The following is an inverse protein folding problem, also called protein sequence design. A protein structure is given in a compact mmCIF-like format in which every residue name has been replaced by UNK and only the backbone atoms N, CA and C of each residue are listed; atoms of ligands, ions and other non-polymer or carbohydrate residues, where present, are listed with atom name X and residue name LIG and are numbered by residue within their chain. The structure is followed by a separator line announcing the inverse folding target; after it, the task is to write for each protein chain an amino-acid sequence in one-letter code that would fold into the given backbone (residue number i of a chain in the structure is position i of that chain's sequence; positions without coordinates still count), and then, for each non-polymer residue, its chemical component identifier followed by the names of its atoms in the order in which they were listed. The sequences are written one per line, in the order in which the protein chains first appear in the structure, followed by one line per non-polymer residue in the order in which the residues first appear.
data_IF_554251334235
#
_entry.id   IF_554251334235
#
_cell.length_a   1.000
_cell.length_b   1.000
_cell.length_c   1.000
_cell.angle_alpha   90.00
_cell.angle_beta   90.00
_cell.angle_gamma   90.00
#
_symmetry.space_group_name_H-M   'P 1'
#
loop_
_entity.id
_entity.type
_entity.pdbx_description
1 polymer ?
#
# COMPACT_ATOMS: atom_id res chain seq x y z
N UNK A 1 -4.29 37.49 13.20
CA UNK A 1 -4.23 36.73 12.12
C UNK A 1 -3.32 35.41 12.50
N UNK A 2 -4.24 34.92 12.91
CA UNK A 2 -4.30 33.32 13.02
C UNK A 2 -4.22 32.17 12.28
N UNK A 3 -3.37 31.71 11.49
CA UNK A 3 -3.71 30.62 11.31
C UNK A 3 -3.97 29.80 11.74
N UNK A 4 -5.17 28.92 11.21
CA UNK A 4 -5.74 27.63 11.18
C UNK A 4 -4.72 26.82 11.22
N UNK A 5 -4.38 25.72 12.23
CA UNK A 5 -3.38 24.68 12.11
C UNK A 5 -4.10 23.93 11.10
N UNK A 6 -3.18 23.55 10.06
CA UNK A 6 -3.72 22.30 9.61
C UNK A 6 -3.63 20.90 10.44
N UNK A 7 -4.64 20.06 9.61
CA UNK A 7 -4.40 18.60 9.97
C UNK A 7 -3.63 18.11 9.87
N UNK A 8 -3.39 17.26 10.59
CA UNK A 8 -1.72 15.79 10.64
C UNK A 8 -2.70 14.77 9.84
N UNK A 9 -2.14 15.24 8.44
CA UNK A 9 -2.64 14.14 7.39
C UNK A 9 -2.03 12.30 8.21
N UNK A 10 -1.33 11.85 8.88
CA UNK A 10 -1.13 10.63 9.33
C UNK A 10 -2.95 10.13 9.75
N UNK A 11 -4.03 10.42 10.11
CA UNK A 11 -5.53 10.01 10.03
C UNK A 11 -6.19 10.12 8.73
N UNK A 12 -5.68 10.85 7.96
CA UNK A 12 -5.82 10.10 6.44
C UNK A 12 -5.25 9.06 5.42
N UNK A 13 -4.15 9.14 5.68
CA UNK A 13 -3.40 7.83 6.09
C UNK A 13 -3.61 6.53 6.89
N UNK A 14 -4.34 7.02 8.04
CA UNK A 14 -4.19 5.34 8.71
C UNK A 14 -5.80 5.76 8.41
N UNK A 15 -6.79 6.13 7.79
CA UNK A 15 -8.08 5.88 7.13
C UNK A 15 -7.59 4.78 5.80
N UNK A 16 -6.77 5.72 4.99
CA UNK A 16 -6.19 4.98 3.98
C UNK A 16 -6.28 3.35 4.03
N UNK A 17 -4.90 3.34 4.98
CA UNK A 17 -4.20 1.75 5.12
C UNK A 17 -5.98 1.43 5.60
N UNK A 18 -6.62 1.34 6.05
CA UNK A 18 -7.70 1.08 7.22
C UNK A 18 -9.02 0.41 5.70
N UNK A 19 -8.47 1.56 4.68
CA UNK A 19 -9.62 1.04 3.87
C UNK A 19 -9.10 -0.04 2.34
N UNK A 20 -7.85 -0.15 3.07
CA UNK A 20 -6.98 -1.22 1.99
C UNK A 20 -7.08 -2.34 2.78
N UNK A 21 -7.23 -2.79 3.93
CA UNK A 21 -6.94 -3.86 4.91
C UNK A 21 -8.47 -4.06 4.92
N UNK A 22 -9.36 -3.89 4.12
CA UNK A 22 -10.36 -5.44 3.86
C UNK A 22 -11.97 -4.47 3.48
N UNK A 23 -11.96 -3.53 3.18
CA UNK A 23 -13.05 -2.79 2.97
C UNK A 23 -13.31 -2.69 1.42
N UNK A 24 -12.37 -2.09 0.89
CA UNK A 24 -12.52 -1.62 -0.59
C UNK A 24 -12.59 -3.42 -1.46
N UNK A 25 -11.69 -4.17 -0.88
CA UNK A 25 -11.97 -5.27 -1.74
C UNK A 25 -13.26 -6.49 -1.77
N UNK A 26 -13.47 -6.76 -0.33
CA UNK A 26 -14.68 -7.29 -0.32
C UNK A 26 -15.86 -6.35 -1.41
N UNK A 27 -15.72 -5.15 -1.08
CA UNK A 27 -16.74 -4.34 -2.03
C UNK A 27 -16.55 -4.50 -3.39
N UNK A 28 -15.62 -4.72 -3.59
CA UNK A 28 -14.82 -4.89 -5.06
C UNK A 28 -15.17 -6.41 -5.62
N UNK A 29 -14.70 -7.23 -4.88
CA UNK A 29 -15.21 -8.82 -5.06
C UNK A 29 -16.68 -8.97 -4.92
N UNK A 30 -17.22 -8.52 -4.58
CA UNK A 30 -18.98 -8.68 -4.59
C UNK A 30 -19.52 -8.33 -5.83
N UNK A 31 -18.38 -6.73 -6.31
CA UNK A 31 -19.22 -6.07 -7.38
C UNK A 31 -18.99 -6.87 -8.28
N UNK A 32 -17.28 -7.51 -9.10
CA UNK A 32 -16.68 -8.55 -9.65
C UNK A 32 -17.79 -9.55 -9.72
N UNK A 33 -18.36 -10.15 -8.45
CA UNK A 33 -19.40 -11.64 -9.28
C UNK A 33 -20.57 -11.29 -9.37
N UNK A 34 -21.32 -9.81 -8.83
CA UNK A 34 -22.36 -9.75 -9.87
C UNK A 34 -22.75 -9.36 -11.14
N UNK A 35 -21.32 -8.88 -11.64
CA UNK A 35 -20.74 -8.06 -12.97
C UNK A 35 -20.62 -9.59 -13.85
N UNK A 36 -20.00 -10.92 -13.47
CA UNK A 36 -19.94 -12.18 -13.96
C UNK A 36 -21.08 -12.32 -14.72
N UNK A 37 -22.41 -11.98 -13.44
CA UNK A 37 -23.73 -13.45 -13.77
C UNK A 37 -24.80 -11.78 -14.64
N UNK A 38 -24.06 -10.55 -14.90
CA UNK A 38 -24.56 -9.45 -15.54
C UNK A 38 -24.10 -9.11 -16.72
N UNK A 39 -23.40 -9.53 -17.67
CA UNK A 39 -23.49 -8.88 -18.83
C UNK A 39 -24.12 -7.30 -19.23
N UNK A 40 -23.23 -6.17 -19.35
CA UNK A 40 -23.80 -4.42 -19.06
C UNK A 40 -24.04 -3.81 -18.13
N UNK A 41 -23.39 -3.34 -17.87
CA UNK A 41 -23.08 -2.12 -17.03
C UNK A 41 -21.84 -1.29 -17.11
N UNK A 42 -21.47 -0.08 -17.73
CA UNK A 42 -20.45 0.95 -17.06
C UNK A 42 -21.48 2.03 -15.46
N UNK A 43 -22.28 1.87 -15.84
CA UNK A 43 -23.20 2.81 -14.52
C UNK A 43 -22.65 2.42 -13.41
N UNK A 44 -23.02 1.17 -12.88
CA UNK A 44 -22.92 0.48 -11.64
C UNK A 44 -21.62 0.65 -10.88
N UNK A 45 -20.02 0.61 -11.12
CA UNK A 45 -19.15 0.84 -10.57
C UNK A 45 -19.10 2.72 -10.18
N UNK A 46 -19.82 3.70 -11.10
CA UNK A 46 -20.23 4.70 -10.66
C UNK A 46 -20.87 5.09 -9.23
N UNK A 47 -21.79 3.87 -8.94
CA UNK A 47 -22.64 4.10 -7.90
C UNK A 47 -22.30 3.23 -6.49
N UNK A 48 -20.89 2.17 -6.79
CA UNK A 48 -20.60 1.97 -6.19
C UNK A 48 -19.11 2.56 -5.17
N UNK A 49 -18.10 3.50 -6.02
CA UNK A 49 -17.49 4.65 -5.55
C UNK A 49 -17.70 5.14 -4.52
N UNK A 50 -19.28 5.69 -5.09
CA UNK A 50 -20.30 6.43 -4.49
C UNK A 50 -20.79 6.45 -3.30
N UNK A 51 -20.89 5.14 -3.62
CA UNK A 51 -21.51 4.42 -1.98
C UNK A 51 -20.46 4.21 -0.98
N UNK A 52 -19.27 3.41 -1.26
CA UNK A 52 -17.67 3.29 -0.50
C UNK A 52 -17.22 4.78 0.39
N UNK A 53 -17.13 6.10 -1.21
CA UNK A 53 -17.11 7.53 -0.96
C UNK A 53 -18.22 7.93 0.09
N UNK A 54 -19.46 7.01 -0.41
CA UNK A 54 -20.42 7.92 1.15
C UNK A 54 -20.29 7.21 2.44
N UNK A 55 -20.10 6.00 2.41
CA UNK A 55 -19.84 5.51 3.56
C UNK A 55 -18.43 5.69 4.53
N UNK A 56 -17.37 5.97 3.62
CA UNK A 56 -15.97 6.52 4.74
C UNK A 56 -16.56 7.68 4.82
N UNK A 57 -17.08 8.95 3.76
CA UNK A 57 -17.48 10.01 4.13
C UNK A 57 -18.34 10.36 5.34
N UNK A 58 -19.10 9.34 5.55
CA UNK A 58 -20.14 9.02 6.67
C UNK A 58 -19.22 8.54 8.04
N UNK A 59 -18.36 7.72 7.51
CA UNK A 59 -17.69 7.31 8.73
C UNK A 59 -16.54 8.22 9.36
N UNK A 60 -16.19 8.82 9.03
CA UNK A 60 -15.36 10.32 8.77
C UNK A 60 -15.74 11.12 9.43
N UNK A 61 -17.16 11.74 8.91
CA UNK A 61 -18.15 12.85 9.82
C UNK A 61 -18.28 12.33 10.93
N UNK A 62 -18.60 11.04 11.31
CA UNK A 62 -19.27 10.14 12.37
C UNK A 62 -18.03 10.35 13.28
N UNK A 63 -16.63 9.98 13.22
CA UNK A 63 -15.63 9.84 13.81
C UNK A 63 -14.28 11.14 13.86
N UNK A 64 -14.49 12.28 13.09
CA UNK A 64 -13.69 13.32 13.09
C UNK A 64 -14.72 14.11 14.50
N UNK A 65 -13.49 15.10 14.97
CA UNK A 65 -13.65 16.09 15.87
C UNK A 65 -14.16 17.40 15.21
N UNK A 66 -14.58 17.68 14.00
CA UNK A 66 -14.70 18.54 13.42
C UNK A 66 -15.39 18.82 11.96
N UNK A 67 -16.47 19.79 11.96
CA UNK A 67 -17.01 19.67 10.47
C UNK A 67 -15.80 20.11 9.10
N UNK A 68 -14.58 20.26 9.66
CA UNK A 68 -13.29 21.14 8.77
C UNK A 68 -12.42 19.20 8.59
N UNK A 69 -12.11 18.62 9.47
CA UNK A 69 -11.74 17.39 9.46
C UNK A 69 -12.34 16.66 8.20
N UNK A 70 -13.73 16.81 8.50
CA UNK A 70 -14.62 16.01 7.86
C UNK A 70 -14.93 16.61 6.17
N UNK A 71 -14.45 17.47 6.03
CA UNK A 71 -14.05 17.91 4.20
C UNK A 71 -13.08 17.77 3.84
N UNK A 72 -12.53 17.97 4.67
CA UNK A 72 -10.59 17.39 4.27
C UNK A 72 -10.74 16.12 3.45
N UNK A 73 -11.21 15.31 4.62
CA UNK A 73 -11.28 13.94 4.26
C UNK A 73 -12.34 13.47 3.10
N UNK A 74 -13.22 13.94 2.84
CA UNK A 74 -14.19 13.91 1.73
C UNK A 74 -13.14 14.32 0.59
N UNK A 75 -12.48 15.48 0.38
CA UNK A 75 -11.76 15.93 -0.79
C UNK A 75 -10.54 14.66 -0.94
N UNK A 76 -9.55 14.30 0.02
CA UNK A 76 -8.46 13.23 0.29
C UNK A 76 -9.56 12.01 -0.66
N UNK A 77 -10.63 12.29 -0.07
CA UNK A 77 -11.64 10.28 -0.82
C UNK A 77 -11.61 10.34 -2.18
N UNK A 78 -12.07 11.86 -2.41
CA UNK A 78 -12.33 12.36 -3.98
C UNK A 78 -11.34 11.94 -4.98
N UNK A 79 -9.96 12.67 -4.05
CA UNK A 79 -8.98 12.41 -5.56
C UNK A 79 -8.19 10.91 -5.14
N UNK A 80 -8.35 10.19 -4.62
CA UNK A 80 -8.50 8.70 -4.57
C UNK A 80 -9.16 8.37 -5.37
N UNK A 81 -10.50 8.09 -5.65
CA UNK A 81 -11.62 7.50 -6.35
C UNK A 81 -11.78 8.44 -7.85
N UNK A 82 -11.14 9.46 -7.97
CA UNK A 82 -10.94 10.22 -9.38
C UNK A 82 -9.97 9.29 -10.46
N UNK A 83 -10.69 8.88 -11.49
CA UNK A 83 -9.94 8.38 -12.45
C UNK A 83 -8.76 9.85 -13.14
N UNK A 84 -7.93 10.03 -12.61
CA UNK A 84 -7.47 10.86 -13.32
C UNK A 84 -5.94 10.99 -13.51
N UNK A 85 -5.43 10.33 -14.56
CA UNK A 85 -3.82 10.31 -15.05
C UNK A 85 -3.44 11.58 -15.29
N UNK A 86 -4.13 12.64 -15.09
CA UNK A 86 -3.03 13.95 -15.93
C UNK A 86 -3.33 15.29 -15.23
N UNK A 87 -3.59 14.84 -13.32
CA UNK A 87 -3.55 16.31 -12.62
C UNK A 87 -2.14 15.97 -11.71
N UNK A 88 -1.45 15.12 -11.87
CA UNK A 88 -0.21 15.03 -11.04
C UNK A 88 1.06 15.66 -11.25
N UNK A 89 0.97 16.05 -12.49
CA UNK A 89 2.25 16.96 -13.15
C UNK A 89 2.04 18.25 -12.93
N UNK A 90 1.82 18.76 -11.73
CA UNK A 90 2.19 20.08 -11.54
C UNK A 90 2.69 20.54 -10.04
N UNK A 91 3.29 19.98 -9.25
CA UNK A 91 3.68 19.91 -7.65
C UNK A 91 4.92 19.93 -7.32
N UNK A 92 5.87 20.81 -7.46
CA UNK A 92 7.35 20.33 -7.08
C UNK A 92 7.59 20.04 -5.90
N UNK A 93 6.89 19.76 -4.76
CA UNK A 93 6.99 19.76 -3.45
C UNK A 93 6.12 18.36 -2.82
N UNK A 94 5.18 17.59 -3.70
CA UNK A 94 4.32 16.88 -3.11
C UNK A 94 5.01 15.53 -3.53
N UNK A 95 6.03 15.47 -3.51
CA UNK A 95 6.88 13.96 -4.52
C UNK A 95 6.90 12.70 -2.92
N UNK A 96 6.65 13.09 -2.11
CA UNK A 96 6.63 12.16 -0.35
C UNK A 96 5.26 12.05 -0.66
N UNK A 97 4.35 12.28 -1.39
CA UNK A 97 2.30 11.55 -1.14
C UNK A 97 2.33 10.78 -2.23
N UNK A 98 2.56 11.21 -3.43
CA UNK A 98 2.70 10.31 -4.64
C UNK A 98 3.34 8.23 -4.27
N UNK A 99 4.35 9.10 -3.82
CA UNK A 99 5.64 7.66 -3.19
C UNK A 99 4.98 6.68 -2.53
N UNK A 100 4.24 7.45 -1.16
CA UNK A 100 3.94 6.51 -0.43
C UNK A 100 2.53 6.23 -0.91
N UNK A 101 2.11 7.11 -1.36
CA UNK A 101 0.58 5.98 -1.85
C UNK A 101 0.72 5.15 -3.08
N UNK A 102 2.01 4.94 -3.38
CA UNK A 102 2.55 4.07 -4.72
C UNK A 102 2.38 3.05 -3.84
N UNK A 103 3.96 2.90 -2.48
CA UNK A 103 4.58 2.16 -1.82
C UNK A 103 3.20 1.70 -1.60
N UNK A 104 2.03 2.12 -0.55
CA UNK A 104 0.67 1.05 0.54
C UNK A 104 0.02 0.66 -1.04
N UNK A 105 0.01 1.22 -2.33
CA UNK A 105 -1.14 0.54 -3.49
C UNK A 105 -0.11 -0.84 -3.47
N UNK A 106 1.21 -0.82 -3.84
CA UNK A 106 2.46 -1.96 -3.90
C UNK A 106 1.76 -3.23 -2.71
N UNK A 107 2.13 -2.38 -1.87
CA UNK A 107 1.86 -3.75 -0.05
C UNK A 107 0.37 -3.96 -0.45
N UNK A 108 -0.19 -3.53 -0.58
CA UNK A 108 -2.11 -4.06 -0.54
C UNK A 108 -2.05 -5.20 -2.08
N UNK A 109 -1.44 -4.93 -2.98
CA UNK A 109 -1.41 -5.94 -3.98
C UNK A 109 -0.79 -7.05 -3.78
N UNK A 110 0.29 -6.89 -3.51
CA UNK A 110 1.31 -8.38 -2.59
C UNK A 110 0.17 -8.96 -1.99
N UNK A 111 -0.72 -8.35 -0.69
CA UNK A 111 -1.95 -9.13 -0.42
C UNK A 111 -2.55 -10.34 -1.32
N UNK A 112 -3.45 -9.72 -2.33
CA UNK A 112 -4.37 -9.99 -2.94
C UNK A 112 -3.16 -11.12 -3.96
N UNK A 113 -2.21 -11.25 -4.20
CA UNK A 113 -1.07 -12.31 -3.88
C UNK A 113 -1.97 -13.04 -6.09
N UNK A 114 -2.70 -14.08 -5.98
CA UNK A 114 -2.66 -15.25 -7.44
C UNK A 114 -4.24 -14.09 -7.77
N UNK A 115 -4.91 -13.62 -6.99
CA UNK A 115 -6.23 -12.79 -6.55
C UNK A 115 -5.72 -11.90 -8.11
N UNK A 116 -6.87 -11.72 -9.13
CA UNK A 116 -6.96 -10.85 -10.74
C UNK A 116 -7.56 -9.68 -10.44
N UNK A 117 -7.22 -8.62 -10.30
CA UNK A 117 -7.92 -7.71 -9.88
C UNK A 117 -7.73 -6.27 -10.80
N UNK A 118 -7.31 -4.96 -10.37
CA UNK A 118 -7.34 -4.10 -11.50
C UNK A 118 -6.03 -4.09 -12.66
N UNK A 119 -6.26 -3.48 -13.52
CA UNK A 119 -5.62 -3.93 -15.26
C UNK A 119 -5.35 -5.32 -15.53
N UNK A 120 -6.60 -6.27 -14.96
CA UNK A 120 -6.49 -7.35 -15.15
C UNK A 120 -5.12 -8.13 -14.67
N UNK A 121 -4.53 -7.92 -13.82
CA UNK A 121 -3.19 -8.28 -13.48
C UNK A 121 -3.64 -8.85 -12.23
N UNK A 122 -2.55 -9.78 -12.06
CA UNK A 122 -2.49 -10.73 -10.64
C UNK A 122 -2.12 -10.23 -9.60
N UNK A 123 -2.42 -9.92 -8.17
CA UNK A 123 -1.90 -9.13 -7.33
C UNK A 123 -0.29 -8.90 -7.42
N UNK A 124 0.36 -10.11 -7.40
CA UNK A 124 1.82 -10.19 -7.53
C UNK A 124 2.32 -9.29 -8.74
N UNK A 125 1.71 -9.30 -9.97
CA UNK A 125 2.62 -8.53 -10.98
C UNK A 125 2.10 -6.67 -10.67
N UNK A 126 0.89 -6.60 -10.44
CA UNK A 126 0.27 -5.25 -9.95
C UNK A 126 0.93 -4.66 -8.53
N UNK A 127 1.60 -5.39 -7.84
CA UNK A 127 2.29 -5.15 -6.69
C UNK A 127 4.31 -4.88 -7.31
N UNK A 128 4.50 -5.21 -8.05
CA UNK A 128 5.52 -5.29 -9.47
C UNK A 128 5.31 -4.26 -9.68
N UNK A 129 4.52 -3.82 -10.65
CA UNK A 129 3.88 -2.54 -11.08
C UNK A 129 4.40 -1.11 -10.39
N UNK A 130 3.67 -1.28 -9.36
CA UNK A 130 3.76 0.20 -8.10
C UNK A 130 5.10 -0.27 -7.19
N UNK A 131 5.38 -0.56 -7.07
CA UNK A 131 7.01 -0.70 -6.91
C UNK A 131 7.88 0.19 -7.75
N UNK A 132 7.40 -0.04 -8.89
CA UNK A 132 8.27 0.51 -9.96
C UNK A 132 7.93 2.00 -9.86
N UNK A 133 6.10 1.89 -9.91
CA UNK A 133 6.29 3.35 -9.65
C UNK A 133 6.47 4.43 -8.20
N UNK A 134 6.71 3.67 -7.06
CA UNK A 134 7.52 4.42 -5.98
C UNK A 134 9.13 4.18 -6.42
N UNK A 135 9.59 3.75 -7.00
CA UNK A 135 11.24 4.02 -7.16
C UNK A 135 11.81 3.67 -5.65
N UNK A 136 13.29 4.46 -5.62
CA UNK A 136 13.46 4.62 -4.41
C UNK A 136 13.40 5.14 -3.11
N UNK A 137 12.59 4.62 -2.34
CA UNK A 137 12.28 4.93 -0.84
C UNK A 137 13.53 4.74 0.15
N UNK A 138 13.21 6.33 1.28
CA UNK A 138 13.74 6.11 2.36
C UNK A 138 13.69 4.87 3.65
N UNK A 139 12.85 3.96 2.99
CA UNK A 139 12.53 3.13 4.10
C UNK A 139 13.22 1.54 3.47
N UNK A 140 14.00 1.75 2.38
CA UNK A 140 14.63 0.54 1.74
C UNK A 140 16.09 0.10 2.79
N UNK A 141 16.88 1.28 3.03
CA UNK A 141 17.69 0.74 3.63
C UNK A 141 17.18 0.20 5.57
N UNK A 142 16.39 0.91 6.23
CA UNK A 142 15.70 -0.28 7.12
C UNK A 142 15.15 -1.47 6.82
N UNK A 143 14.60 -1.40 6.10
CA UNK A 143 14.51 -2.93 5.68
C UNK A 143 15.29 -3.91 5.52
N UNK A 144 16.08 -3.58 4.17
CA UNK A 144 17.42 -4.21 4.27
C UNK A 144 18.22 -4.86 5.38
N UNK A 145 18.63 -3.86 6.27
CA UNK A 145 19.24 -4.21 7.34
C UNK A 145 18.55 -5.23 8.13
N UNK A 146 17.36 -4.68 8.57
CA UNK A 146 16.32 -5.83 9.31
C UNK A 146 16.22 -7.39 8.52
N UNK A 147 15.94 -7.49 7.60
CA UNK A 147 16.04 -8.74 6.42
C UNK A 147 17.55 -9.17 6.66
N UNK A 148 18.43 -8.60 6.62
CA UNK A 148 19.82 -9.31 6.83
C UNK A 148 20.05 -10.09 8.16
N UNK A 149 19.73 -9.38 9.33
CA UNK A 149 19.63 -9.55 10.73
C UNK A 149 18.80 -10.85 11.19
N UNK A 150 17.39 -10.58 10.52
CA UNK A 150 16.63 -11.20 10.91
C UNK A 150 16.35 -12.91 10.11
N UNK A 151 17.43 -13.13 8.66
CA UNK A 151 17.18 -14.12 7.24
C UNK A 151 18.78 -14.97 7.99
N UNK A 152 19.09 -14.80 9.00
CA UNK A 152 20.69 -15.10 9.16
C UNK A 152 20.98 -16.97 8.94
N UNK A 153 19.60 -17.38 9.68
CA UNK A 153 19.46 -19.18 9.96
C UNK A 153 18.22 -19.43 8.71
N UNK A 154 18.50 -18.63 7.44
CA UNK A 154 17.26 -18.71 6.44
C UNK A 154 18.10 -19.20 5.20
N UNK A 155 18.80 -19.34 4.79
CA UNK A 155 19.83 -19.46 3.85
C UNK A 155 18.83 -19.44 2.56
N UNK A 156 17.83 -20.31 1.97
CA UNK A 156 17.17 -20.20 0.85
C UNK A 156 16.51 -18.87 0.97
N UNK A 157 16.11 -17.91 1.55
CA UNK A 157 15.61 -16.17 1.82
C UNK A 157 17.01 -15.71 1.63
N UNK A 158 17.98 -15.41 1.76
CA UNK A 158 18.68 -14.86 1.53
C UNK A 158 19.30 -14.89 0.06
N UNK A 159 19.61 -16.09 -0.16
CA UNK A 159 19.79 -16.88 -1.69
C UNK A 159 18.99 -15.44 -2.72
N UNK A 160 17.44 -16.08 -2.35
CA UNK A 160 16.54 -15.18 -3.27
C UNK A 160 16.96 -13.73 -3.02
N UNK A 161 16.98 -12.83 -2.20
CA UNK A 161 16.86 -11.45 -2.22
C UNK A 161 17.96 -11.01 -2.05
N UNK A 162 19.43 -11.46 -2.05
CA UNK A 162 20.52 -11.31 -2.25
C UNK A 162 21.43 -11.77 -3.05
N UNK A 163 21.30 -13.41 -3.65
CA UNK A 163 22.01 -13.96 -4.01
C UNK A 163 23.24 -15.04 -3.43
N UNK A 164 24.29 -14.91 -4.65
CA UNK A 164 25.63 -15.81 -3.35
C UNK A 164 26.93 -14.96 -2.78
N UNK A 165 26.37 -13.90 -3.32
CA UNK A 165 27.24 -12.91 -2.96
C UNK A 165 26.46 -11.64 -1.77
N UNK A 166 27.08 -11.10 -0.67
CA UNK A 166 26.86 -10.47 0.35
C UNK A 166 26.28 -9.35 0.27
N UNK A 167 25.28 -8.95 0.59
CA UNK A 167 25.06 -7.30 -0.15
C UNK A 167 26.01 -6.06 0.38
N UNK A 168 27.00 -6.40 0.07
CA UNK A 168 27.90 -5.08 0.34
C UNK A 168 27.75 -4.39 -0.45
N UNK A 169 26.72 -3.79 -1.44
CA UNK A 169 26.02 -2.56 -2.20
C UNK A 169 24.64 -2.93 -2.47
N UNK A 170 23.99 -3.70 -2.29
CA UNK A 170 22.50 -4.52 -3.33
C UNK A 170 21.41 -3.38 -2.10
N UNK A 171 20.63 -2.36 -2.77
CA UNK A 171 19.41 -2.28 -1.57
C UNK A 171 18.86 -2.90 -1.96
N UNK A 172 17.49 -3.11 -0.49
CA UNK A 172 16.52 -3.21 -0.71
C UNK A 172 15.73 -3.55 -2.09
N UNK A 173 15.19 -4.53 -2.62
CA UNK A 173 14.38 -5.08 -4.38
C UNK A 173 13.35 -5.86 -3.56
N UNK A 174 12.06 -4.65 -3.34
CA UNK A 174 10.74 -4.83 -3.23
C UNK A 174 9.95 -6.53 -4.39
N UNK A 175 10.71 -5.99 -5.71
CA UNK A 175 10.08 -7.49 -6.60
C UNK A 175 10.69 -8.60 -5.77
N UNK A 176 11.86 -8.55 -5.15
CA UNK A 176 12.62 -9.70 -5.11
C UNK A 176 11.64 -10.40 -3.76
N UNK A 177 11.39 -9.71 -2.66
CA UNK A 177 10.14 -9.87 -1.99
C UNK A 177 8.98 -10.79 -2.15
N UNK A 178 8.17 -9.68 -3.47
CA UNK A 178 7.11 -10.24 -4.01
C UNK A 178 7.33 -11.88 -4.52
N UNK A 179 8.63 -11.95 -5.13
CA UNK A 179 8.38 -13.10 -6.30
C UNK A 179 8.60 -14.13 -4.89
N UNK A 180 10.04 -13.84 -3.68
CA UNK A 180 9.61 -14.79 -2.52
C UNK A 180 8.30 -15.15 -2.05
N UNK A 181 7.94 -14.13 -1.69
CA UNK A 181 6.39 -14.48 -1.16
C UNK A 181 5.05 -15.15 -2.08
N UNK A 182 5.43 -14.99 -3.72
CA UNK A 182 4.68 -15.58 -4.67
C UNK A 182 5.01 -17.35 -4.63
N UNK A 183 6.53 -17.41 -4.88
CA UNK A 183 7.45 -18.65 -4.82
C UNK A 183 6.63 -19.68 -3.31
N UNK A 184 6.85 -19.12 -2.23
CA UNK A 184 6.12 -19.83 -1.22
C UNK A 184 4.90 -19.92 -1.13
N UNK A 185 3.72 -19.08 -1.68
CA UNK A 185 2.59 -18.96 -2.13
C UNK A 185 2.08 -20.70 -2.88
N UNK A 186 2.73 -20.75 -4.08
CA UNK A 186 2.82 -21.78 -5.14
C UNK A 186 3.00 -23.03 -4.79
N UNK A 187 3.53 -22.86 -3.50
CA UNK A 187 4.26 -24.12 -3.02
C UNK A 187 5.60 -24.68 -4.34
N UNK A 188 6.53 -23.84 -4.21
CA UNK A 188 7.63 -23.78 -5.23
C UNK A 188 9.24 -22.69 -4.74
N UNK A 189 10.26 -23.14 -4.76
CA UNK A 189 10.67 -25.04 -4.25
C UNK A 189 10.68 -24.88 -2.74
N UNK A 190 10.53 -26.18 -3.19
CA UNK A 190 10.29 -26.71 -1.47
C UNK A 190 10.91 -26.05 -0.27
N UNK A 191 12.74 -25.72 -0.28
CA UNK A 191 13.04 -25.23 0.58
C UNK A 191 12.96 -23.82 1.19
N UNK A 192 11.66 -22.89 0.20
CA UNK A 192 11.19 -21.91 0.91
C UNK A 192 9.93 -21.99 1.47
N UNK A 193 8.72 -23.23 1.16
CA UNK A 193 7.98 -23.75 1.95
C UNK A 193 7.49 -24.52 2.90
N UNK A 194 8.45 -23.77 4.04
CA UNK A 194 9.19 -24.21 5.18
C UNK A 194 8.32 -23.06 6.05
N UNK A 195 7.84 -23.25 7.64
CA UNK A 195 7.05 -22.99 8.59
C UNK A 195 8.09 -21.24 8.81
N UNK A 196 9.45 -21.37 8.79
CA UNK A 196 9.86 -20.40 9.37
C UNK A 196 9.93 -19.69 8.34
N UNK A 197 10.19 -19.68 7.01
CA UNK A 197 10.51 -18.76 6.19
C UNK A 197 9.00 -18.28 5.92
N UNK A 198 7.61 -19.05 5.82
CA UNK A 198 6.77 -18.30 5.94
C UNK A 198 6.42 -17.52 7.31
N UNK A 199 6.67 -17.45 8.10
CA UNK A 199 6.82 -16.81 9.18
C UNK A 199 7.54 -15.83 9.01
N UNK A 200 8.57 -15.91 8.69
CA UNK A 200 9.60 -14.53 8.53
C UNK A 200 9.15 -13.90 7.34
N UNK A 201 8.30 -13.84 6.38
CA UNK A 201 7.83 -13.14 5.29
C UNK A 201 6.08 -12.69 5.89
N UNK A 202 6.06 -12.92 6.70
CA UNK A 202 5.04 -12.41 7.79
C UNK A 202 5.59 -11.29 8.46
N UNK A 203 6.40 -11.42 8.94
CA UNK A 203 6.71 -10.56 10.13
C UNK A 203 7.73 -9.44 9.36
N UNK A 204 8.21 -9.58 7.81
CA UNK A 204 9.15 -8.76 7.39
C UNK A 204 7.94 -7.90 7.07
N UNK A 205 7.03 -8.40 6.20
CA UNK A 205 5.72 -7.14 5.91
C UNK A 205 5.20 -6.76 6.89
N UNK A 206 4.48 -7.17 8.53
CA UNK A 206 4.69 -6.82 9.32
C UNK A 206 5.12 -5.37 9.94
N UNK A 207 6.65 -5.47 9.71
CA UNK A 207 8.04 -4.55 10.18
C UNK A 207 7.42 -3.52 8.90
N UNK A 208 7.48 -3.56 7.42
CA UNK A 208 7.21 -2.48 6.69
C UNK A 208 5.95 -2.03 6.68
N UNK A 209 4.96 -2.13 7.00
CA UNK A 209 3.40 -1.72 7.25
C UNK A 209 4.04 -0.85 8.49
N UNK A 210 4.87 -1.24 9.33
CA UNK A 210 4.61 -0.25 10.72
C UNK A 210 5.82 0.48 10.63
N UNK A 211 6.59 0.57 9.84
CA UNK A 211 7.73 1.47 9.07
C UNK A 211 7.12 2.58 8.19
N UNK A 212 6.42 1.93 7.29
CA UNK A 212 5.50 3.21 6.36
C UNK A 212 4.80 4.04 7.07
N UNK A 213 3.95 3.34 8.19
CA UNK A 213 2.98 4.44 8.89
C UNK A 213 3.80 5.39 10.11
N UNK A 214 4.61 5.20 10.54
CA UNK A 214 5.99 5.41 11.10
C UNK A 214 6.24 6.51 10.29
N UNK A 215 7.09 6.45 9.74
CA UNK A 215 7.26 7.23 8.40
C UNK A 215 6.45 8.68 8.05
N UNK A 216 5.35 8.21 7.42
CA UNK A 216 3.88 8.87 6.86
C UNK A 216 3.81 10.07 8.23
N UNK A 217 3.59 9.12 9.63
CA UNK A 217 3.38 10.18 10.56
C UNK A 217 4.33 11.38 11.02
N UNK A 218 5.69 10.71 11.05
CA UNK A 218 6.98 11.58 11.48
C UNK A 218 6.81 12.91 10.37
N UNK A 219 6.57 13.01 8.77
CA UNK A 219 6.51 13.61 7.67
C UNK A 219 5.14 14.69 8.30
N UNK A 220 4.23 14.13 8.83
CA UNK A 220 3.53 14.52 9.26
C UNK A 220 3.35 15.70 10.05
N UNK A 221 4.38 15.59 11.28
CA UNK A 221 4.41 15.95 12.33
C UNK A 221 5.08 17.16 12.24
N UNK A 222 6.20 16.74 11.40
CA UNK A 222 7.40 18.00 10.61
C UNK A 222 7.19 18.65 10.33
N UNK A 223 5.99 18.49 9.04
CA UNK A 223 5.38 19.20 8.39
C UNK A 223 4.52 20.53 9.10
N UNK A 224 3.72 20.48 9.73
CA UNK A 224 3.27 20.93 10.82
C UNK A 224 3.78 21.70 11.77
N UNK A 225 4.81 21.56 12.42
CA UNK A 225 5.74 22.16 13.24
C UNK A 225 6.40 23.04 12.51
N UNK A 226 6.59 22.61 11.20
CA UNK A 226 7.27 24.47 10.15
C UNK A 226 6.13 24.92 10.12
N UNK A 227 5.02 25.29 9.98
CA UNK A 227 3.73 25.82 9.61
C UNK A 227 3.33 26.96 10.69
#
# INVERSE_FOLDING_TARGET
MGGEPREPWSKVILALAYLGVGGLDEAHDTVQEANYARAAAPLWCHHISKRAQRLTATWVVLHTRSPREAHDAQIALRLIFTPTSRALTLLPQHMTHVQEANYVHALLHRREGERVGELRLRGWSNSSYWWDQTGRHPLFESLQKKAEETSQDLPAVRERLWGVQPPSAAAWDPDKMVMLMAAIKSGAPPELCTAPVAAWCVGMQHFEWESLLLHCHEAATASAASS
#
